data_IF_527182208613
#
_entry.id   IF_527182208613
#
_cell.length_a   1.000
_cell.length_b   1.000
_cell.length_c   1.000
_cell.angle_alpha   90.00
_cell.angle_beta   90.00
_cell.angle_gamma   90.00
#
_symmetry.space_group_name_H-M   'P 1'
#
loop_
_entity.id
_entity.type
_entity.pdbx_description
1 polymer ?
#
# COMPACT_ATOMS: atom_id res chain seq x y z
N UNK A 1 11.06 -9.57 1.53
CA UNK A 1 11.46 -8.05 0.70
C UNK A 1 10.27 -8.67 -0.14
N UNK A 2 8.93 -7.93 -0.79
CA UNK A 2 8.11 -7.54 -1.62
C UNK A 2 9.02 -8.23 -2.82
N UNK A 3 8.45 -9.27 -3.74
CA UNK A 3 8.98 -8.95 -5.28
C UNK A 3 8.27 -8.94 -6.02
N UNK A 4 7.98 -7.86 -6.50
CA UNK A 4 7.10 -6.80 -7.57
C UNK A 4 7.91 -6.88 -8.62
N UNK A 5 7.14 -7.23 -9.88
CA UNK A 5 7.83 -6.40 -11.51
C UNK A 5 7.77 -5.13 -11.51
N UNK A 6 8.48 -4.31 -12.33
CA UNK A 6 8.73 -2.96 -12.33
C UNK A 6 7.39 -2.30 -12.98
N UNK A 7 6.56 -2.73 -13.48
CA UNK A 7 4.97 -2.75 -13.70
C UNK A 7 4.48 -2.38 -12.47
N UNK A 8 4.25 -3.44 -11.91
CA UNK A 8 3.65 -3.47 -10.71
C UNK A 8 3.96 -2.34 -9.50
N UNK A 9 5.47 -2.07 -9.50
CA UNK A 9 5.91 -1.40 -8.25
C UNK A 9 5.51 0.02 -9.21
N UNK A 10 5.58 0.53 -10.03
CA UNK A 10 5.25 2.09 -10.70
C UNK A 10 3.59 2.16 -10.49
N UNK A 11 2.97 1.21 -10.45
CA UNK A 11 1.50 1.23 -10.74
C UNK A 11 1.41 1.37 -8.88
N UNK A 12 1.69 0.51 -8.32
CA UNK A 12 1.23 0.68 -6.60
C UNK A 12 2.00 1.96 -5.89
N UNK A 13 2.92 2.80 -6.68
CA UNK A 13 3.60 3.90 -6.66
C UNK A 13 2.58 4.86 -7.28
N UNK A 14 1.97 4.71 -8.40
CA UNK A 14 1.12 6.07 -8.52
C UNK A 14 -0.19 5.75 -8.09
N UNK A 15 -0.80 4.89 -7.42
CA UNK A 15 -2.04 5.19 -6.83
C UNK A 15 -1.52 4.82 -4.78
N UNK A 16 -0.28 5.63 -4.67
CA UNK A 16 0.18 5.90 -3.68
C UNK A 16 0.15 4.16 -2.71
N UNK A 17 0.22 3.39 -3.14
CA UNK A 17 -0.25 1.91 -2.27
C UNK A 17 1.32 1.49 -1.39
N UNK A 18 2.46 1.98 -2.57
CA UNK A 18 3.58 1.91 -1.46
C UNK A 18 4.23 3.13 -0.85
N UNK A 19 5.64 2.73 -0.40
CA UNK A 19 5.78 3.44 0.80
C UNK A 19 7.59 2.70 1.15
N UNK A 20 9.08 3.47 1.45
CA UNK A 20 10.01 3.09 1.82
C UNK A 20 9.78 2.84 3.23
N UNK A 21 10.37 1.71 3.82
CA UNK A 21 10.34 1.45 5.26
C UNK A 21 12.24 2.13 5.48
N UNK A 22 12.69 2.24 7.32
CA UNK A 22 14.02 2.49 7.11
C UNK A 22 15.26 1.96 6.77
N UNK A 23 14.77 0.86 5.67
CA UNK A 23 15.66 0.30 5.48
C UNK A 23 15.89 0.28 3.93
N UNK A 24 14.81 0.79 3.10
CA UNK A 24 14.97 1.35 1.85
C UNK A 24 14.09 0.38 0.99
N UNK A 25 13.19 -0.48 1.78
CA UNK A 25 12.39 -1.76 0.96
C UNK A 25 10.76 -1.02 0.81
N UNK A 26 10.53 -1.46 -0.46
CA UNK A 26 9.45 -1.36 -0.50
C UNK A 26 8.46 -1.88 0.13
N UNK A 27 7.42 -1.23 0.90
CA UNK A 27 6.45 -1.48 1.99
C UNK A 27 4.74 -0.88 1.59
N UNK A 28 3.90 -1.63 1.91
CA UNK A 28 2.44 -0.96 2.08
C UNK A 28 2.41 -0.22 2.93
N UNK A 29 1.63 1.22 1.86
CA UNK A 29 1.34 1.86 3.05
C UNK A 29 0.80 1.70 4.59
N UNK A 30 1.49 1.44 6.02
CA UNK A 30 0.54 1.56 6.83
C UNK A 30 0.99 0.49 7.78
N UNK A 31 1.78 -0.83 6.56
CA UNK A 31 2.23 -1.84 6.87
C UNK A 31 3.62 -2.01 6.99
N UNK A 32 4.33 -2.74 8.27
CA UNK A 32 5.39 -3.27 8.32
C UNK A 32 6.13 -3.95 6.83
N UNK A 33 7.37 -4.56 7.35
CA UNK A 33 7.74 -5.80 6.28
C UNK A 33 6.85 -6.99 5.91
N UNK A 34 6.67 -7.32 7.68
CA UNK A 34 6.06 -8.40 7.32
C UNK A 34 4.94 -8.40 6.85
N UNK A 35 4.15 -7.56 7.61
CA UNK A 35 2.68 -7.55 7.08
C UNK A 35 2.20 -6.85 5.82
N UNK A 36 3.16 -6.35 4.98
CA UNK A 36 3.92 -6.19 3.33
C UNK A 36 3.59 -7.29 2.60
N UNK A 37 4.52 -7.95 2.55
CA UNK A 37 4.43 -9.83 2.41
C UNK A 37 3.60 -10.38 2.60
N UNK A 38 3.09 -10.42 3.56
CA UNK A 38 1.71 -11.27 4.12
C UNK A 38 0.35 -10.77 3.02
N UNK A 39 0.30 -9.14 3.38
CA UNK A 39 -0.83 -9.04 2.65
C UNK A 39 -0.50 -8.89 0.74
N UNK A 40 0.43 -8.57 0.41
CA UNK A 40 1.15 -9.23 -1.20
C UNK A 40 0.61 -10.75 -1.38
N UNK A 41 1.02 -11.52 -0.71
CA UNK A 41 0.71 -13.24 -0.65
C UNK A 41 -0.67 -13.32 -0.46
N UNK A 42 -1.75 -12.54 0.47
CA UNK A 42 -3.09 -13.15 0.20
C UNK A 42 -3.55 -12.25 -0.64
N UNK A 43 -3.18 -10.71 -1.28
CA UNK A 43 -4.18 -10.32 -2.28
C UNK A 43 -4.07 -10.71 -3.37
N UNK A 44 -3.07 -12.15 -3.70
CA UNK A 44 -2.97 -12.95 -5.17
C UNK A 44 -4.59 -13.61 -5.38
N UNK A 45 -5.40 -13.01 -6.83
CA UNK A 45 -6.47 -12.90 -6.54
C UNK A 45 -6.72 -14.96 -7.21
N UNK A 46 -5.48 -15.30 -7.70
CA UNK A 46 -5.49 -16.37 -7.83
C UNK A 46 -5.65 -17.77 -6.42
N UNK A 47 -5.14 -17.30 -5.64
CA UNK A 47 -4.84 -17.71 -4.36
C UNK A 47 -6.50 -18.22 -3.57
N UNK A 48 -7.33 -19.41 -3.48
CA UNK A 48 -8.15 -19.96 -2.70
C UNK A 48 -7.62 -19.64 -0.88
N UNK A 49 -8.08 -18.49 -0.29
CA UNK A 49 -8.11 -18.21 1.20
C UNK A 49 -9.20 -18.96 1.85
N UNK A 50 -8.56 -19.76 2.93
CA UNK A 50 -8.89 -20.17 3.98
C UNK A 50 -9.85 -18.87 4.77
N UNK A 51 -10.90 -19.12 5.54
CA UNK A 51 -11.65 -18.01 6.23
C UNK A 51 -10.81 -17.45 7.22
N UNK A 52 -9.80 -17.83 7.92
CA UNK A 52 -9.20 -17.07 8.83
C UNK A 52 -8.01 -16.12 7.84
N UNK A 53 -7.15 -16.68 7.00
CA UNK A 53 -6.74 -16.07 5.63
C UNK A 53 -7.24 -15.21 4.93
N UNK A 54 -8.65 -14.84 4.71
CA UNK A 54 -9.66 -14.05 4.78
C UNK A 54 -10.00 -12.71 5.75
N UNK A 55 -9.83 -12.94 6.43
CA UNK A 55 -9.82 -12.44 7.70
C UNK A 55 -8.26 -11.68 7.78
N UNK A 56 -7.74 -12.23 8.45
CA UNK A 56 -6.55 -11.26 7.74
C UNK A 56 -5.98 -10.66 6.93
N UNK A 57 -6.44 -10.91 5.32
CA UNK A 57 -6.34 -9.90 4.62
C UNK A 57 -7.03 -8.70 4.57
N UNK A 58 -8.53 -8.91 5.06
CA UNK A 58 -9.25 -8.03 5.55
C UNK A 58 -9.21 -6.96 6.60
N UNK A 59 -8.18 -7.35 7.78
CA UNK A 59 -7.45 -6.50 8.90
C UNK A 59 -6.29 -5.86 7.89
N UNK A 60 -5.46 -6.45 7.18
CA UNK A 60 -4.27 -5.95 6.50
C UNK A 60 -4.97 -4.87 5.72
N UNK A 61 -5.89 -4.97 4.79
CA UNK A 61 -6.50 -4.15 3.98
C UNK A 61 -6.76 -2.91 4.40
N UNK A 62 -7.90 -3.05 5.20
CA UNK A 62 -8.33 -2.33 6.06
C UNK A 62 -6.97 -0.77 6.84
N UNK A 63 -6.09 -1.64 7.84
CA UNK A 63 -4.81 -1.24 7.45
C UNK A 63 -4.38 0.24 6.72
N UNK A 64 -3.93 -0.59 5.87
CA UNK A 64 -3.26 -0.19 4.87
C UNK A 64 -4.16 0.97 4.05
N UNK A 65 -5.49 0.57 3.50
CA UNK A 65 -6.13 2.29 2.87
C UNK A 65 -6.47 3.20 3.66
N UNK A 66 -6.68 2.82 4.93
CA UNK A 66 -6.75 4.12 6.30
C UNK A 66 -5.40 5.05 6.29
N UNK A 67 -4.23 4.01 5.94
CA UNK A 67 -2.74 4.65 5.78
C UNK A 67 -2.84 5.91 4.33
N UNK A 68 -3.18 5.03 3.22
CA UNK A 68 -3.13 5.68 2.37
C UNK A 68 -4.53 6.76 1.51
N UNK A 69 -5.37 6.57 2.48
CA UNK A 69 -6.39 7.61 2.62
C UNK A 69 -5.91 9.05 3.02
N UNK A 70 -5.17 8.76 4.16
CA UNK A 70 -4.20 9.74 4.74
C UNK A 70 -3.12 10.71 4.08
N UNK A 71 -2.30 9.71 3.51
CA UNK A 71 -1.60 9.87 2.69
C UNK A 71 -2.35 11.09 1.46
N UNK A 72 -3.17 10.56 0.79
CA UNK A 72 -3.81 11.36 -0.15
C UNK A 72 -4.11 12.79 0.24
N UNK A 73 -5.01 12.17 1.76
CA UNK A 73 -5.36 13.75 1.69
C UNK A 73 -4.54 15.12 2.23
N UNK A 74 -3.53 14.61 2.97
CA UNK A 74 -2.31 15.36 3.17
C UNK A 74 -1.70 15.86 1.34
N UNK A 75 -1.64 15.05 0.47
CA UNK A 75 -0.93 15.47 -0.77
C UNK A 75 -2.23 16.63 -1.65
N UNK A 76 -3.02 16.57 -1.23
CA UNK A 76 -4.43 17.12 -1.58
C UNK A 76 -4.91 18.43 -0.90
N UNK A 77 -4.20 18.80 0.64
CA UNK A 77 -4.06 19.62 1.20
C UNK A 77 -3.03 20.63 1.02
N UNK A 78 -2.09 19.82 0.40
CA UNK A 78 -0.75 20.72 -0.08
C UNK A 78 -1.26 21.38 -1.35
N UNK A 79 -1.41 20.47 -1.99
CA UNK A 79 -1.92 21.24 -3.64
C UNK A 79 -3.08 22.51 -3.47
N UNK A 80 -3.97 22.18 -2.77
CA UNK A 80 -4.67 23.37 -2.51
C UNK A 80 -3.92 24.57 -1.86
N UNK A 81 -2.91 24.61 -0.71
CA UNK A 81 -2.30 25.07 -0.31
C UNK A 81 -1.31 26.16 -1.23
N UNK A 82 -0.41 25.35 -2.54
CA UNK A 82 0.01 25.78 -3.29
C UNK A 82 -0.64 25.39 -5.07
N UNK A 83 -1.41 25.99 -4.66
CA UNK A 83 -2.23 26.08 -7.08
C UNK A 83 -1.11 26.14 -7.37
N UNK A 84 -0.87 25.44 -8.10
CA UNK A 84 0.03 25.36 -9.54
C UNK A 84 -0.17 26.97 -10.21
N UNK A 85 0.70 27.51 -9.86
CA UNK A 85 0.53 28.70 -11.13
C UNK A 85 0.90 28.36 -12.42
N UNK A 86 0.21 28.47 -13.02
CA UNK A 86 -0.08 28.04 -14.34
C UNK A 86 0.17 29.45 -15.18
#
# INVERSE_FOLDING_TARGET
MLKLTEGEKHYLLEIRALSTNAEGHDVFVGLNSNESERYHFLSNPLKSLEHSEREEYLALHEKHELARLLVLDAENTLRVEQPSRH
#
